data_IF_617354461480
#
_entry.id   IF_617354461480
#
_cell.length_a   1.000
_cell.length_b   1.000
_cell.length_c   1.000
_cell.angle_alpha   90.00
_cell.angle_beta   90.00
_cell.angle_gamma   90.00
#
_symmetry.space_group_name_H-M   'P 1'
#
loop_
_entity.id
_entity.type
_entity.pdbx_description
1 polymer ?
#
# COMPACT_ATOMS: atom_id res chain seq x y z
N UNK A 1 22.29 57.10 -23.52
CA UNK A 1 22.87 57.08 -21.49
C UNK A 1 23.60 56.27 -21.37
N UNK A 2 24.80 56.63 -21.04
CA UNK A 2 25.77 55.68 -20.14
C UNK A 2 25.80 54.77 -19.63
N UNK A 3 26.74 53.81 -19.92
CA UNK A 3 27.13 52.16 -19.24
C UNK A 3 28.12 52.43 -18.79
N UNK A 4 28.44 51.42 -17.52
CA UNK A 4 29.59 51.16 -16.21
C UNK A 4 28.80 50.43 -15.59
N UNK A 5 29.74 48.82 -15.88
CA UNK A 5 30.84 48.66 -15.40
C UNK A 5 31.75 48.13 -14.08
N UNK A 6 32.01 46.89 -13.68
CA UNK A 6 32.64 45.98 -12.78
C UNK A 6 32.98 46.90 -11.48
N UNK A 7 33.89 46.06 -10.19
CA UNK A 7 34.17 45.47 -9.85
C UNK A 7 34.22 44.57 -8.52
N UNK A 8 35.84 43.69 -8.72
CA UNK A 8 35.60 42.06 -7.98
C UNK A 8 36.48 42.79 -6.81
N UNK A 9 36.66 42.51 -5.01
CA UNK A 9 37.81 42.22 -4.44
C UNK A 9 38.06 41.09 -3.57
N UNK A 10 38.72 40.39 -3.16
CA UNK A 10 38.95 39.11 -2.73
C UNK A 10 39.94 39.91 -1.65
N UNK A 11 40.57 39.57 -0.44
CA UNK A 11 41.72 39.78 0.69
C UNK A 11 41.10 39.20 1.31
N UNK A 12 41.85 37.68 1.65
CA UNK A 12 43.36 37.41 2.58
C UNK A 12 43.15 37.54 3.99
N UNK A 13 43.79 36.57 4.65
CA UNK A 13 43.79 36.19 6.08
C UNK A 13 45.04 37.24 6.59
N UNK A 14 45.38 36.96 8.12
CA UNK A 14 46.63 36.00 8.40
C UNK A 14 46.48 35.56 9.72
N UNK A 15 46.87 34.92 9.88
CA UNK A 15 47.28 33.78 10.86
C UNK A 15 48.36 33.81 12.07
N UNK A 16 48.49 33.80 12.98
CA UNK A 16 49.34 33.79 13.79
C UNK A 16 49.66 33.29 15.49
N UNK A 17 50.20 31.56 16.24
CA UNK A 17 50.20 31.31 16.73
C UNK A 17 50.95 32.18 17.96
N UNK A 18 50.38 31.70 19.14
CA UNK A 18 51.44 31.58 20.11
C UNK A 18 50.94 30.31 21.47
N UNK A 19 51.80 29.57 21.85
CA UNK A 19 51.50 28.65 22.91
C UNK A 19 51.84 29.64 24.33
N UNK A 20 51.63 28.74 25.27
CA UNK A 20 51.53 29.02 26.75
C UNK A 20 51.22 27.92 27.94
N UNK A 21 52.31 27.41 28.51
CA UNK A 21 52.20 25.87 29.11
C UNK A 21 52.24 25.80 30.49
N UNK A 22 51.40 24.96 31.30
CA UNK A 22 51.59 24.42 32.95
C UNK A 22 50.63 25.18 33.40
N UNK A 23 50.35 24.21 34.67
CA UNK A 23 50.38 22.52 34.60
C UNK A 23 49.18 22.20 35.37
N UNK A 24 48.73 20.77 35.20
CA UNK A 24 48.20 19.73 36.00
C UNK A 24 46.84 19.48 37.35
N UNK A 25 45.97 19.15 36.91
CA UNK A 25 45.32 18.27 38.23
C UNK A 25 44.66 16.97 37.44
N UNK A 26 44.70 16.26 38.45
CA UNK A 26 44.57 15.00 37.72
C UNK A 26 42.74 14.75 38.43
N UNK A 27 42.20 14.00 37.35
CA UNK A 27 40.93 12.93 37.97
C UNK A 27 39.29 12.77 37.88
N UNK A 28 39.23 11.88 36.47
CA UNK A 28 38.01 11.13 36.73
C UNK A 28 37.89 10.79 35.45
N UNK A 29 37.58 9.15 35.49
CA UNK A 29 37.31 8.37 34.33
C UNK A 29 35.46 8.05 34.66
N UNK A 30 35.49 8.11 32.90
CA UNK A 30 34.08 8.00 32.92
C UNK A 30 33.61 6.58 33.23
N UNK A 31 32.20 6.38 33.04
CA UNK A 31 31.06 5.38 33.85
C UNK A 31 31.48 4.57 32.12
N UNK A 32 31.17 3.21 32.52
CA UNK A 32 30.94 2.13 31.78
C UNK A 32 29.99 2.18 30.74
N UNK A 33 29.69 2.26 29.69
CA UNK A 33 28.10 2.44 29.34
C UNK A 33 27.88 1.23 29.02
N UNK A 34 26.38 0.94 29.32
CA UNK A 34 25.74 -0.01 29.30
C UNK A 34 25.40 -0.55 28.05
N UNK A 35 25.96 -1.09 26.97
CA UNK A 35 25.51 -1.00 25.45
C UNK A 35 24.61 -2.76 25.90
N UNK A 36 23.29 -2.95 25.70
CA UNK A 36 23.29 -4.53 25.29
C UNK A 36 21.45 -4.44 25.18
N UNK A 37 20.67 -3.78 26.05
CA UNK A 37 18.98 -4.16 25.80
C UNK A 37 18.43 -3.73 24.95
N UNK A 38 19.00 -2.69 23.50
CA UNK A 38 18.45 -2.17 22.79
C UNK A 38 18.36 -2.87 21.65
N UNK A 39 19.72 -3.38 20.99
CA UNK A 39 20.06 -4.16 19.94
C UNK A 39 19.75 -5.59 20.25
N UNK A 40 19.44 -6.28 21.46
CA UNK A 40 18.23 -7.69 21.27
C UNK A 40 16.97 -7.66 21.26
N UNK A 41 16.41 -6.35 21.88
CA UNK A 41 15.20 -6.11 21.09
C UNK A 41 14.56 -5.92 19.64
N UNK A 42 15.73 -4.97 19.22
CA UNK A 42 15.78 -4.79 17.58
C UNK A 42 16.19 -6.39 16.85
N UNK A 43 16.80 -6.92 17.21
CA UNK A 43 17.11 -8.62 16.38
C UNK A 43 16.19 -9.75 17.06
N UNK A 44 15.36 -9.35 17.49
CA UNK A 44 14.03 -10.46 18.58
C UNK A 44 12.97 -9.78 17.57
N UNK A 45 12.62 -8.22 17.25
CA UNK A 45 11.40 -8.03 16.76
C UNK A 45 12.00 -7.86 14.98
N UNK A 46 13.13 -7.88 14.70
CA UNK A 46 13.29 -8.56 13.64
C UNK A 46 13.14 -10.33 12.63
N UNK A 47 13.85 -10.98 14.17
CA UNK A 47 13.37 -12.65 14.24
C UNK A 47 11.94 -12.82 14.18
N UNK A 48 11.13 -11.96 14.27
CA UNK A 48 10.06 -12.16 14.60
C UNK A 48 9.09 -11.99 12.99
N UNK A 49 9.81 -10.36 12.47
CA UNK A 49 9.51 -10.43 11.43
C UNK A 49 9.62 -11.48 10.08
N UNK A 50 10.71 -11.69 10.04
CA UNK A 50 11.44 -12.79 9.45
C UNK A 50 10.10 -13.84 9.48
N UNK A 51 10.15 -14.81 10.30
CA UNK A 51 9.24 -15.52 10.98
C UNK A 51 7.75 -15.50 10.45
N UNK A 52 6.89 -14.11 10.16
CA UNK A 52 6.28 -13.66 9.91
C UNK A 52 5.80 -13.67 8.54
N UNK A 53 6.62 -12.95 7.58
CA UNK A 53 6.88 -13.49 6.32
C UNK A 53 7.03 -14.28 5.41
N UNK A 54 7.42 -15.49 6.52
CA UNK A 54 7.79 -16.79 6.15
C UNK A 54 5.61 -17.62 6.23
N UNK A 55 5.32 -16.98 6.84
CA UNK A 55 4.25 -17.77 7.40
C UNK A 55 3.11 -17.43 6.32
N UNK A 56 3.12 -16.23 5.40
CA UNK A 56 1.74 -15.69 4.48
C UNK A 56 1.59 -17.19 3.97
N UNK A 57 0.34 -18.12 4.42
CA UNK A 57 -0.45 -19.17 3.56
C UNK A 57 -0.85 -18.59 1.99
N UNK A 58 -0.72 -19.15 0.75
CA UNK A 58 -1.23 -18.78 0.12
C UNK A 58 -2.44 -19.63 -0.30
N UNK A 59 -4.03 -18.83 -0.17
CA UNK A 59 -4.91 -19.66 -1.01
C UNK A 59 -5.80 -20.09 -2.14
N UNK A 60 -5.13 -21.58 -2.35
CA UNK A 60 -5.11 -21.68 -4.12
C UNK A 60 -6.48 -21.74 -4.76
N UNK A 61 -7.40 -22.37 -3.75
CA UNK A 61 -8.46 -23.02 -4.26
C UNK A 61 -9.62 -23.07 -3.27
N UNK A 62 -11.04 -23.45 -3.44
CA UNK A 62 -11.94 -22.63 -2.31
C UNK A 62 -11.92 -23.85 -1.31
N UNK A 63 -11.23 -24.89 -0.93
CA UNK A 63 -10.85 -25.81 -0.10
C UNK A 63 -10.40 -24.98 1.02
N UNK A 64 -9.09 -24.16 0.54
CA UNK A 64 -8.09 -23.33 1.54
C UNK A 64 -9.41 -22.07 2.43
N UNK A 65 -9.91 -21.67 1.54
CA UNK A 65 -10.80 -20.70 2.06
C UNK A 65 -11.37 -21.66 3.01
N UNK A 66 -12.51 -22.66 2.94
CA UNK A 66 -12.96 -23.54 3.96
C UNK A 66 -12.40 -23.39 5.10
N UNK A 67 -11.02 -23.33 5.04
CA UNK A 67 -10.04 -24.08 6.37
C UNK A 67 -9.81 -22.92 7.12
N UNK A 68 -10.03 -21.22 6.51
CA UNK A 68 -10.26 -20.12 7.52
C UNK A 68 -11.59 -19.89 7.99
N UNK A 69 -12.72 -20.70 7.66
CA UNK A 69 -14.20 -20.73 8.62
C UNK A 69 -14.12 -20.10 9.93
N UNK A 70 -15.06 -19.31 10.11
CA UNK A 70 -15.20 -19.20 11.46
C UNK A 70 -16.18 -20.40 12.20
N UNK A 71 -16.58 -20.52 13.09
CA UNK A 71 -17.80 -21.27 13.61
C UNK A 71 -18.89 -21.40 12.92
N UNK A 72 -19.07 -19.78 12.18
CA UNK A 72 -20.42 -19.35 12.07
C UNK A 72 -20.41 -19.47 10.26
N UNK A 73 -19.83 -20.16 9.64
CA UNK A 73 -19.71 -20.28 8.64
C UNK A 73 -19.49 -19.24 7.83
N UNK A 74 -18.57 -18.38 8.64
CA UNK A 74 -17.98 -17.17 7.41
C UNK A 74 -16.25 -16.53 7.56
N UNK A 75 -15.75 -15.99 6.71
CA UNK A 75 -14.65 -15.80 6.42
C UNK A 75 -14.43 -14.22 6.27
N UNK A 76 -13.79 -13.68 6.98
CA UNK A 76 -13.02 -12.51 7.29
C UNK A 76 -12.43 -12.19 5.71
N UNK A 77 -12.35 -10.47 5.46
CA UNK A 77 -11.64 -10.32 4.36
C UNK A 77 -11.24 -8.74 4.42
N UNK A 78 -9.88 -8.81 4.12
CA UNK A 78 -9.78 -7.18 4.38
C UNK A 78 -9.78 -6.68 3.08
N UNK A 79 -9.71 -5.19 3.02
CA UNK A 79 -10.04 -3.99 2.71
C UNK A 79 -9.26 -3.37 2.32
N UNK A 80 -8.30 -2.78 1.22
CA UNK A 80 -7.06 -1.57 1.54
C UNK A 80 -7.10 -0.46 0.42
N UNK A 81 -8.11 -0.20 -0.42
CA UNK A 81 -7.96 0.34 -1.23
C UNK A 81 -9.54 0.98 -1.16
N UNK A 82 -10.42 0.83 -2.49
CA UNK A 82 -11.80 1.32 -2.49
C UNK A 82 -12.44 0.29 -1.38
N UNK A 83 -12.38 -0.36 -0.76
CA UNK A 83 -12.87 -1.35 0.30
C UNK A 83 -12.63 -0.74 1.63
N UNK A 84 -11.80 0.33 1.78
CA UNK A 84 -11.55 1.31 2.87
C UNK A 84 -13.10 1.62 3.06
N UNK A 85 -14.10 2.44 2.07
CA UNK A 85 -15.24 2.69 2.37
C UNK A 85 -16.40 1.89 2.35
N UNK A 86 -17.15 1.52 3.44
CA UNK A 86 -18.19 0.43 4.03
C UNK A 86 -19.26 0.56 3.09
N UNK A 87 -19.85 1.75 2.27
CA UNK A 87 -20.58 1.67 1.45
C UNK A 87 -20.09 0.96 -0.22
N UNK A 88 -18.30 1.13 -0.59
CA UNK A 88 -18.06 0.78 -1.64
C UNK A 88 -17.90 -0.76 -1.50
N UNK A 89 -17.84 -1.39 -0.01
CA UNK A 89 -17.69 -2.47 0.58
C UNK A 89 -19.40 -3.44 0.15
N UNK A 90 -20.14 -2.82 0.37
CA UNK A 90 -21.43 -3.06 0.38
C UNK A 90 -22.16 -3.12 -1.13
N UNK A 91 -21.64 -2.58 -1.73
CA UNK A 91 -21.52 -2.59 -3.16
C UNK A 91 -21.61 -3.26 -3.69
N UNK A 92 -20.02 -4.32 -3.12
CA UNK A 92 -19.42 -5.35 -3.70
C UNK A 92 -19.71 -6.90 -2.90
N UNK A 93 -19.93 -6.51 -1.76
CA UNK A 93 -20.85 -7.57 -0.50
C UNK A 93 -21.86 -6.95 0.20
N UNK A 94 -23.11 -7.18 -0.87
CA UNK A 94 -24.28 -6.58 -0.21
C UNK A 94 -24.16 -6.75 1.81
N UNK A 95 -24.55 -8.13 1.71
CA UNK A 95 -24.55 -9.04 3.17
C UNK A 95 -23.49 -8.99 3.95
N UNK A 96 -22.79 -7.89 3.68
CA UNK A 96 -21.24 -8.17 4.82
C UNK A 96 -21.35 -7.91 5.98
N UNK A 97 -20.81 -8.52 7.04
CA UNK A 97 -21.21 -8.05 8.28
C UNK A 97 -19.77 -7.68 9.31
N UNK A 98 -19.58 -7.45 10.54
CA UNK A 98 -18.98 -6.95 11.25
C UNK A 98 -17.48 -6.49 10.50
N UNK A 99 -18.04 -5.35 9.76
CA UNK A 99 -17.10 -4.07 9.22
C UNK A 99 -16.09 -3.66 10.35
N UNK A 100 -15.20 -3.64 10.19
CA UNK A 100 -13.98 -2.90 11.09
C UNK A 100 -12.64 -2.34 10.50
N UNK A 101 -12.14 -1.63 11.26
CA UNK A 101 -10.59 -0.93 11.18
C UNK A 101 -9.78 -2.13 11.58
N UNK A 102 -8.34 -2.53 10.86
CA UNK A 102 -7.53 -3.45 11.52
C UNK A 102 -6.17 -2.80 11.15
N UNK A 103 -4.86 -3.32 11.85
CA UNK A 103 -3.51 -3.10 11.11
C UNK A 103 -3.35 -4.38 10.28
N UNK A 104 -2.33 -3.85 9.46
CA UNK A 104 -1.84 -5.22 8.87
C UNK A 104 -0.01 -4.80 8.55
N UNK A 105 0.54 -6.07 9.29
CA UNK A 105 2.36 -5.67 9.00
C UNK A 105 2.66 -6.59 8.04
N UNK A 106 4.04 -5.68 7.63
CA UNK A 106 4.73 -6.68 6.76
C UNK A 106 4.38 -6.48 5.19
N UNK A 107 3.29 -5.41 4.73
CA UNK A 107 2.90 -5.15 3.28
C UNK A 107 2.73 -4.02 3.10
N UNK A 108 2.97 -3.26 2.13
CA UNK A 108 2.50 -2.30 1.02
C UNK A 108 1.54 -2.02 0.89
N UNK A 109 1.07 -0.82 -0.02
CA UNK A 109 0.08 -1.06 -0.95
C UNK A 109 0.45 0.09 -2.37
N UNK A 110 0.40 -0.24 -3.52
CA UNK A 110 1.13 0.32 -4.53
C UNK A 110 0.43 0.35 -5.81
N UNK A 111 0.28 1.53 -6.14
CA UNK A 111 -0.48 2.09 -7.24
C UNK A 111 0.09 1.30 -8.50
N UNK A 112 0.14 0.15 -8.61
CA UNK A 112 0.79 -0.97 -10.31
C UNK A 112 0.11 -1.45 -10.67
N UNK A 113 -1.07 -1.09 -10.58
CA UNK A 113 -2.45 -2.72 -11.08
C UNK A 113 -2.94 -1.59 -12.39
N UNK A 114 -2.54 -2.24 -13.56
CA UNK A 114 -3.55 -1.76 -14.91
C UNK A 114 -4.67 -2.34 -14.65
N UNK A 115 -5.69 -1.83 -14.45
CA UNK A 115 -6.98 -2.20 -14.16
C UNK A 115 -8.05 -2.31 -15.21
N UNK A 116 -8.19 -3.05 -16.27
CA UNK A 116 -9.42 -3.32 -17.29
C UNK A 116 -10.81 -2.58 -16.87
N UNK A 117 -11.27 -2.61 -15.67
CA UNK A 117 -12.56 -1.41 -15.39
C UNK A 117 -12.28 -0.17 -15.82
N UNK A 118 -11.55 0.43 -15.89
CA UNK A 118 -11.07 1.90 -15.44
C UNK A 118 -11.08 2.53 -17.28
N UNK A 119 -10.90 1.37 -17.97
CA UNK A 119 -10.93 1.63 -19.43
C UNK A 119 -11.96 1.55 -19.37
N UNK A 120 -13.22 -0.04 -19.25
CA UNK A 120 -14.59 -0.15 -19.58
C UNK A 120 -14.87 0.95 -19.04
N UNK A 121 -14.96 2.29 -17.88
CA UNK A 121 -15.59 2.69 -17.10
C UNK A 121 -15.42 4.44 -17.89
N UNK A 122 -14.31 4.63 -18.73
CA UNK A 122 -13.95 5.87 -19.40
C UNK A 122 -13.15 6.58 -18.24
N UNK A 123 -12.82 6.01 -17.00
CA UNK A 123 -11.53 6.54 -16.39
C UNK A 123 -10.32 6.91 -15.97
N UNK A 124 -10.00 5.53 -17.03
CA UNK A 124 -8.57 5.35 -17.32
C UNK A 124 -8.20 6.78 -18.20
N UNK A 125 -6.75 6.78 -18.14
CA UNK A 125 -6.49 8.23 -19.00
C UNK A 125 -4.62 7.59 -19.70
N UNK A 126 -4.62 6.93 -20.60
CA UNK A 126 -3.56 6.38 -21.20
C UNK A 126 -2.39 7.83 -21.74
N UNK A 127 -2.96 8.44 -22.35
CA UNK A 127 -1.92 9.59 -22.19
C UNK A 127 -1.01 10.14 -21.57
N UNK A 128 -2.11 10.43 -20.15
CA UNK A 128 -1.09 10.38 -18.99
C UNK A 128 -0.40 9.58 -18.09
N UNK A 129 -1.23 8.09 -18.30
CA UNK A 129 -0.78 7.13 -17.82
C UNK A 129 -1.52 6.98 -16.53
N UNK A 130 -2.16 8.12 -16.12
CA UNK A 130 -3.33 7.90 -14.96
C UNK A 130 -4.06 6.39 -14.88
N UNK A 131 -3.94 5.46 -14.92
CA UNK A 131 -5.00 4.47 -15.62
C UNK A 131 -4.55 3.71 -13.96
N UNK A 132 -3.27 3.05 -12.97
CA UNK A 132 -3.20 2.73 -11.82
C UNK A 132 -4.78 2.70 -10.87
N UNK A 133 -4.79 1.15 -10.82
CA UNK A 133 -5.34 0.79 -9.14
C UNK A 133 -4.35 0.12 -8.23
N UNK A 134 -5.17 -0.16 -7.29
CA UNK A 134 -4.45 -0.50 -6.55
C UNK A 134 -3.69 -2.08 -6.17
N UNK A 135 -2.72 -2.48 -5.45
CA UNK A 135 -2.17 -4.14 -5.15
C UNK A 135 -1.55 -3.59 -3.94
N UNK A 136 -1.51 -5.07 -3.38
CA UNK A 136 -1.23 -5.19 -2.60
C UNK A 136 0.57 -6.03 -2.27
N UNK A 137 1.79 -5.89 -1.99
CA UNK A 137 2.80 -6.89 -1.81
C UNK A 137 3.83 -6.97 -0.73
N UNK A 138 4.50 -7.81 -0.29
CA UNK A 138 5.14 -8.07 0.90
C UNK A 138 5.92 -7.31 0.97
N UNK A 139 6.12 -6.30 2.66
CA UNK A 139 6.98 -5.16 2.44
C UNK A 139 7.75 -5.46 3.65
N UNK A 140 8.79 -5.90 3.87
CA UNK A 140 9.44 -6.00 5.88
C UNK A 140 9.43 -4.10 6.29
N UNK A 141 8.65 -4.04 7.21
CA UNK A 141 8.96 -2.78 7.92
C UNK A 141 7.76 -2.06 7.54
N UNK A 142 6.78 -2.00 7.15
CA UNK A 142 6.06 -1.45 6.26
C UNK A 142 4.59 -1.90 7.01
N UNK A 143 3.40 -1.28 7.25
CA UNK A 143 2.18 -1.60 7.71
C UNK A 143 0.81 -0.84 6.75
N UNK A 144 0.15 -1.38 7.34
CA UNK A 144 -1.44 -0.96 6.57
C UNK A 144 -2.28 -0.53 7.17
N UNK A 145 -3.43 0.50 7.64
CA UNK A 145 -4.55 0.23 8.26
C UNK A 145 -5.48 -0.06 6.73
N UNK A 146 -6.70 -1.05 7.24
CA UNK A 146 -7.08 -1.96 6.51
C UNK A 146 -8.39 -1.51 6.96
N UNK A 147 -9.67 -2.23 6.30
CA UNK A 147 -10.75 -2.70 6.96
C UNK A 147 -10.86 -4.22 6.80
N UNK A 148 -11.30 -4.80 8.20
CA UNK A 148 -11.94 -6.12 7.81
C UNK A 148 -13.35 -6.36 7.88
N UNK A 149 -13.94 -7.31 7.24
CA UNK A 149 -15.55 -7.47 7.30
C UNK A 149 -15.91 -9.03 7.07
N UNK A 150 -16.74 -9.49 7.24
CA UNK A 150 -17.21 -10.71 6.78
C UNK A 150 -18.04 -11.26 5.95
N UNK A 151 -17.77 -12.02 4.99
CA UNK A 151 -18.46 -12.44 4.25
C UNK A 151 -19.29 -14.59 4.85
N UNK A 152 -20.35 -15.05 3.72
CA UNK A 152 -20.84 -15.73 4.01
C UNK A 152 -19.85 -16.59 3.34
N UNK A 153 -19.96 -18.11 3.66
CA UNK A 153 -18.68 -19.40 2.29
C UNK A 153 -19.49 -19.05 1.52
N UNK A 154 -20.93 -19.29 1.03
CA UNK A 154 -21.47 -18.97 0.03
C UNK A 154 -21.11 -18.16 -0.85
N UNK A 155 -20.77 -16.78 -0.34
CA UNK A 155 -19.87 -15.85 -1.15
C UNK A 155 -18.29 -16.24 -2.09
N UNK A 156 -17.76 -17.29 -1.57
CA UNK A 156 -16.35 -17.22 -1.25
C UNK A 156 -16.23 -18.01 -3.70
N UNK A 157 -17.23 -18.24 -3.64
CA UNK A 157 -16.84 -18.79 -5.07
C UNK A 157 -17.26 -17.35 -6.56
N UNK A 158 -17.79 -16.46 -5.70
CA UNK A 158 -18.48 -15.09 -6.31
C UNK A 158 -17.00 -14.23 -6.52
N UNK A 159 -16.29 -14.07 -4.65
CA UNK A 159 -15.69 -13.52 -4.63
C UNK A 159 -13.73 -13.80 -5.21
N UNK A 160 -13.90 -15.20 -5.49
CA UNK A 160 -12.57 -15.79 -5.87
C UNK A 160 -13.05 -15.52 -7.46
N UNK A 161 -13.96 -15.77 -8.35
CA UNK A 161 -14.27 -15.03 -9.34
C UNK A 161 -13.92 -13.92 -10.04
N UNK A 162 -14.42 -12.53 -8.93
CA UNK A 162 -14.62 -10.95 -9.32
C UNK A 162 -12.47 -10.60 -8.70
N UNK A 163 -12.07 -11.27 -7.98
CA UNK A 163 -10.80 -11.41 -7.69
C UNK A 163 -9.39 -12.18 -8.49
N UNK A 164 -10.06 -12.19 -10.05
CA UNK A 164 -9.15 -13.33 -10.70
C UNK A 164 -7.70 -12.81 -10.95
N UNK A 165 -7.23 -11.64 -10.64
CA UNK A 165 -5.99 -10.95 -11.31
C UNK A 165 -5.36 -10.94 -9.92
N UNK A 166 -5.94 -11.25 -8.65
CA UNK A 166 -5.06 -11.11 -7.31
C UNK A 166 -4.60 -12.62 -6.71
N UNK A 167 -3.57 -12.69 -6.13
CA UNK A 167 -3.68 -13.73 -5.09
C UNK A 167 -3.78 -13.74 -4.08
N UNK A 168 -4.53 -14.51 -2.83
CA UNK A 168 -5.24 -14.77 -1.93
C UNK A 168 -4.25 -15.27 -0.74
N UNK A 169 -4.06 -14.03 -0.11
CA UNK A 169 -2.80 -14.63 1.02
C UNK A 169 -3.94 -14.42 2.78
N UNK A 170 -3.47 -15.60 3.46
CA UNK A 170 -4.24 -15.71 4.70
C UNK A 170 -3.36 -14.76 5.40
N UNK A 171 -3.57 -13.92 5.87
CA UNK A 171 -2.81 -13.07 7.05
C UNK A 171 -3.95 -12.88 8.22
N UNK A 172 -3.16 -12.44 9.50
CA UNK A 172 -3.60 -12.28 10.98
C UNK A 172 -3.21 -10.75 10.89
N UNK A 173 -4.89 -9.94 10.38
CA UNK A 173 -5.14 -8.81 10.50
C UNK A 173 -4.64 -8.19 12.55
N UNK A 174 -4.77 -6.99 12.70
CA UNK A 174 -4.28 -6.82 14.36
C UNK A 174 -5.09 -5.69 14.65
N UNK A 175 -5.87 -5.44 16.03
CA UNK A 175 -6.28 -4.06 16.16
C UNK A 175 -5.56 -3.03 16.56
N UNK A 176 -6.23 -1.50 16.43
CA UNK A 176 -5.18 -0.49 16.22
C UNK A 176 -3.99 -0.45 17.52
N UNK A 177 -4.59 -1.06 18.87
CA UNK A 177 -3.37 -1.24 19.62
C UNK A 177 -2.79 -2.58 19.58
N UNK A 178 -2.93 -3.23 18.40
CA UNK A 178 -1.28 -4.04 18.07
C UNK A 178 -2.27 -5.77 18.90
N UNK A 179 -3.25 -5.96 19.27
CA UNK A 179 -3.64 -7.02 19.31
C UNK A 179 -4.01 -8.06 18.53
N UNK A 180 -3.21 -9.28 17.56
CA UNK A 180 -3.88 -9.96 16.60
C UNK A 180 -5.37 -10.58 16.80
N UNK A 181 -5.91 -10.24 15.75
CA UNK A 181 -7.21 -11.12 15.65
C UNK A 181 -7.32 -12.93 15.97
N UNK A 182 -8.32 -13.15 16.20
CA UNK A 182 -8.53 -14.91 16.54
C UNK A 182 -8.48 -15.53 14.73
N UNK A 183 -9.19 -15.08 14.49
CA UNK A 183 -9.38 -15.53 12.88
C UNK A 183 -8.35 -14.94 12.20
N UNK A 184 -7.70 -16.03 10.79
CA UNK A 184 -7.44 -14.73 9.95
C UNK A 184 -8.38 -14.65 8.75
N UNK A 185 -7.46 -13.23 7.87
CA UNK A 185 -8.37 -12.71 7.01
C UNK A 185 -7.70 -12.58 5.35
N UNK A 186 -8.76 -12.63 4.45
CA UNK A 186 -8.09 -12.98 2.98
C UNK A 186 -7.44 -11.84 2.89
N UNK A 187 -6.24 -11.49 2.07
CA UNK A 187 -5.96 -9.90 1.27
C UNK A 187 -5.87 -10.71 0.02
N UNK A 188 -6.48 -9.91 -1.02
CA UNK A 188 -6.05 -9.90 -2.15
C UNK A 188 -4.63 -9.50 -2.49
N UNK A 189 -3.72 -9.91 -2.58
CA UNK A 189 -2.11 -9.74 -3.45
C UNK A 189 -1.83 -9.63 -4.99
N UNK A 190 -0.63 -9.07 -5.24
CA UNK A 190 -0.05 -8.90 -6.52
C UNK A 190 0.04 -10.24 -7.08
N UNK A 191 -0.20 -10.43 -8.26
CA UNK A 191 0.86 -11.55 -8.72
C UNK A 191 2.35 -10.70 -9.51
N UNK A 192 3.06 -11.83 -9.93
CA UNK A 192 3.90 -10.89 -11.20
C UNK A 192 3.07 -11.41 -12.37
N UNK A 193 3.50 -10.97 -13.54
CA UNK A 193 2.89 -11.38 -14.68
C UNK A 193 2.84 -12.74 -15.58
N UNK A 194 3.94 -13.08 -14.74
CA UNK A 194 4.53 -14.66 -15.12
C UNK A 194 3.62 -15.45 -14.70
N UNK A 195 3.54 -15.21 -13.11
CA UNK A 195 2.66 -15.99 -12.58
C UNK A 195 1.37 -15.90 -12.47
N UNK A 196 0.73 -14.70 -12.93
CA UNK A 196 -0.98 -14.69 -13.30
C UNK A 196 -1.14 -15.35 -14.77
N UNK A 197 0.24 -15.59 -15.73
CA UNK A 197 -0.28 -15.97 -16.99
C UNK A 197 -0.15 -17.65 -16.65
N UNK A 198 0.70 -18.14 -15.67
CA UNK A 198 0.73 -19.75 -15.67
C UNK A 198 -0.16 -20.39 -14.82
N UNK A 199 -0.48 -19.68 -13.77
CA UNK A 199 -1.59 -19.93 -13.05
C UNK A 199 -3.02 -19.59 -13.29
N UNK A 200 -3.27 -18.14 -13.42
CA UNK A 200 -4.61 -18.00 -14.02
C UNK A 200 -5.38 -18.32 -15.11
N UNK A 201 -4.16 -17.69 -16.43
CA UNK A 201 -3.97 -18.51 -17.33
C UNK A 201 -4.16 -19.96 -18.19
N UNK A 202 -3.16 -20.67 -16.85
CA UNK A 202 -3.00 -21.89 -17.18
C UNK A 202 -2.43 -21.65 -18.53
N UNK A 203 -0.83 -20.92 -19.19
CA UNK A 203 -0.28 -21.26 -20.14
C UNK A 203 -0.86 -20.55 -21.21
N UNK A 204 -2.32 -20.13 -20.94
CA UNK A 204 -3.10 -19.69 -22.58
C UNK A 204 -2.90 -18.48 -22.47
N UNK A 205 -2.54 -18.34 -24.09
CA UNK A 205 -2.59 -16.41 -24.38
C UNK A 205 -3.87 -15.99 -24.84
N UNK A 206 -4.71 -16.95 -25.51
CA UNK A 206 -6.12 -16.15 -25.44
C UNK A 206 -6.71 -16.08 -24.42
N UNK A 207 -6.46 -16.63 -22.94
CA UNK A 207 -7.06 -15.95 -22.07
C UNK A 207 -6.74 -15.09 -21.62
N UNK A 208 -5.42 -15.07 -21.61
CA UNK A 208 -5.20 -13.52 -21.32
C UNK A 208 -5.59 -12.51 -22.27
N UNK A 209 -5.98 -12.77 -23.47
CA UNK A 209 -5.92 -11.50 -24.57
C UNK A 209 -7.17 -10.91 -24.24
N UNK A 210 -8.58 -12.18 -23.89
CA UNK A 210 -9.59 -11.61 -23.38
C UNK A 210 -10.17 -10.97 -21.97
N UNK A 211 -8.97 -10.94 -20.92
CA UNK A 211 -8.95 -10.43 -19.96
C UNK A 211 -8.47 -8.81 -20.70
N UNK A 212 -7.01 -8.69 -21.08
CA UNK A 212 -6.28 -7.34 -20.84
C UNK A 212 -6.06 -7.04 -22.45
N UNK A 213 -6.33 -8.12 -23.54
CA UNK A 213 -5.55 -7.63 -25.13
C UNK A 213 -6.51 -6.91 -25.40
N UNK A 214 -7.91 -6.31 -25.04
CA UNK A 214 -8.74 -5.26 -25.48
C UNK A 214 -8.97 -4.40 -25.83
N UNK A 215 -8.02 -4.50 -23.99
CA UNK A 215 -7.57 -2.63 -23.20
C UNK A 215 -6.23 -2.36 -24.05
N UNK A 216 -5.50 -2.93 -24.82
CA UNK A 216 -4.03 -3.00 -25.19
C UNK A 216 -3.31 -2.81 -23.88
N UNK A 217 -3.43 -3.60 -22.88
CA UNK A 217 -2.61 -4.08 -21.40
C UNK A 217 -1.62 -5.33 -21.70
N UNK A 218 -0.78 -5.21 -22.33
CA UNK A 218 0.29 -6.12 -22.28
C UNK A 218 1.00 -6.08 -21.13
N UNK A 219 0.67 -5.68 -20.02
CA UNK A 219 1.29 -5.61 -18.75
C UNK A 219 0.40 -5.61 -17.69
N UNK A 220 0.22 -6.10 -16.29
CA UNK A 220 -1.04 -6.04 -15.37
C UNK A 220 0.12 -5.27 -14.41
N UNK A 221 1.45 -5.69 -14.17
CA UNK A 221 1.86 -4.80 -12.72
C UNK A 221 2.89 -4.31 -13.06
N UNK A 222 3.04 -2.51 -13.22
CA UNK A 222 3.66 -2.04 -13.89
C UNK A 222 3.80 -0.96 -13.17
N UNK A 223 5.59 -0.65 -13.30
CA UNK A 223 6.26 0.67 -12.07
C UNK A 223 6.18 2.15 -13.12
N UNK A 224 5.39 1.87 -14.40
CA UNK A 224 5.47 3.33 -15.02
C UNK A 224 4.07 3.91 -15.68
N UNK A 225 3.38 3.69 -14.48
CA UNK A 225 1.86 4.00 -15.00
C UNK A 225 1.34 5.18 -12.86
N UNK A 226 0.76 6.21 -13.40
CA UNK A 226 0.32 6.20 -11.90
C UNK A 226 -1.28 6.29 -12.05
N UNK A 227 -2.02 6.70 -10.81
CA UNK A 227 -3.42 6.25 -9.99
C UNK A 227 -4.29 6.61 -10.71
N UNK A 228 -4.84 5.76 -11.19
CA UNK A 228 -6.08 6.55 -11.95
C UNK A 228 -7.03 7.91 -11.19
N UNK A 229 -7.06 8.88 -11.09
CA UNK A 229 -7.36 10.37 -10.83
C UNK A 229 -8.70 10.28 -9.79
N UNK A 230 -9.79 9.76 -10.56
CA UNK A 230 -11.02 9.43 -9.93
C UNK A 230 -10.81 8.40 -8.67
N UNK A 231 -10.24 6.90 -8.85
CA UNK A 231 -9.49 6.02 -7.99
C UNK A 231 -9.04 6.71 -6.73
N UNK A 232 -8.07 7.22 -6.96
CA UNK A 232 -7.38 7.57 -5.97
C UNK A 232 -7.68 8.39 -5.07
N UNK A 233 -8.72 9.41 -5.87
CA UNK A 233 -9.41 10.26 -5.00
C UNK A 233 -10.34 9.65 -3.44
N UNK A 234 -10.98 8.27 -4.35
CA UNK A 234 -12.14 7.70 -3.75
C UNK A 234 -11.73 7.01 -2.86
N UNK A 235 -9.85 6.34 -2.80
CA UNK A 235 -9.67 5.56 -1.48
C UNK A 235 -8.59 6.88 -0.78
N UNK A 236 -8.37 7.93 -1.12
CA UNK A 236 -7.87 9.22 -0.07
C UNK A 236 -9.01 9.61 0.97
N UNK A 237 -10.49 9.93 0.23
CA UNK A 237 -11.95 9.71 0.95
C UNK A 237 -12.28 8.88 1.88
N UNK A 238 -12.03 7.51 1.37
CA UNK A 238 -12.31 6.20 2.01
C UNK A 238 -11.77 6.21 3.15
N UNK A 239 -10.08 6.47 3.04
CA UNK A 239 -9.15 6.49 4.31
C UNK A 239 -9.41 7.34 5.16
N UNK A 240 -10.04 8.51 4.72
CA UNK A 240 -10.08 10.02 5.68
C UNK A 240 -11.07 9.65 6.48
N UNK A 241 -12.46 9.22 5.79
CA UNK A 241 -13.55 8.69 6.68
C UNK A 241 -13.69 7.68 8.23
N UNK A 242 -11.83 6.95 7.85
CA UNK A 242 -11.92 6.03 9.08
C UNK A 242 -11.41 6.37 9.79
N UNK A 243 -10.99 7.99 9.73
CA UNK A 243 -10.46 8.68 10.74
C UNK A 243 -8.58 8.92 10.36
N UNK A 244 -8.32 9.96 10.99
CA UNK A 244 -7.09 10.70 10.89
C UNK A 244 -5.80 9.16 10.83
N UNK A 245 -5.62 7.80 11.86
CA UNK A 245 -4.57 7.21 11.87
C UNK A 245 -4.92 6.22 10.23
N UNK A 246 -5.81 6.15 9.75
CA UNK A 246 -6.30 5.62 8.30
C UNK A 246 -5.71 6.38 7.38
N UNK A 247 -6.32 7.66 7.70
CA UNK A 247 -5.91 8.85 6.43
C UNK A 247 -4.00 8.65 5.99
N UNK A 248 -3.61 9.25 7.44
CA UNK A 248 -1.92 9.54 7.24
C UNK A 248 -1.31 8.32 6.66
N UNK A 249 -1.72 6.77 7.56
CA UNK A 249 -1.44 5.92 6.82
C UNK A 249 -1.80 5.87 5.15
N UNK A 250 -2.64 6.06 4.85
CA UNK A 250 -3.05 5.90 3.74
C UNK A 250 -1.91 7.05 2.48
N UNK A 251 -1.67 7.70 2.88
CA UNK A 251 -1.01 9.29 2.09
C UNK A 251 0.67 8.36 2.37
N UNK A 252 1.10 8.51 3.31
CA UNK A 252 2.42 8.22 3.90
C UNK A 252 3.05 6.67 3.40
N UNK A 253 2.10 5.14 3.58
CA UNK A 253 2.41 4.01 3.64
C UNK A 253 1.86 3.74 2.08
N UNK A 254 1.64 4.45 1.13
CA UNK A 254 1.14 4.06 0.25
C UNK A 254 1.83 4.75 -1.33
N UNK A 255 2.58 4.33 -2.23
CA UNK A 255 3.12 4.61 -3.08
C UNK A 255 2.75 4.50 -4.55
N UNK A 256 3.53 5.17 -5.36
CA UNK A 256 3.76 4.83 -6.54
C UNK A 256 4.05 3.82 -7.32
N UNK A 257 3.86 3.30 -8.56
CA UNK A 257 4.70 2.51 -9.25
C UNK A 257 5.40 2.37 -8.92
N UNK A 258 6.68 3.34 -9.31
CA UNK A 258 7.95 3.26 -8.43
C UNK A 258 8.24 2.95 -7.26
N UNK A 259 7.53 2.82 -6.16
CA UNK A 259 7.61 2.23 -4.72
C UNK A 259 8.37 2.98 -3.70
N UNK A 260 8.44 4.65 -4.75
CA UNK A 260 9.29 5.22 -3.80
C UNK A 260 8.60 6.64 -3.65
N UNK A 261 7.82 7.15 -4.51
CA UNK A 261 7.07 8.15 -4.39
C UNK A 261 5.64 7.89 -3.59
N UNK A 262 5.61 8.37 -2.48
CA UNK A 262 4.42 8.60 -1.33
C UNK A 262 3.17 9.14 -2.32
N UNK A 263 2.24 9.04 -2.14
CA UNK A 263 0.76 9.14 -1.94
C UNK A 263 0.70 10.82 -1.18
N UNK A 264 1.30 11.46 -0.64
CA UNK A 264 1.75 12.26 -0.37
C UNK A 264 2.35 13.40 -1.13
N UNK A 265 3.50 12.73 -1.15
CA UNK A 265 4.50 13.77 -1.87
C UNK A 265 3.98 13.83 -3.39
N UNK A 266 2.82 13.08 -4.26
CA UNK A 266 2.35 12.98 -5.51
C UNK A 266 1.35 13.76 -5.17
N UNK A 267 0.43 14.35 -4.72
CA UNK A 267 -0.25 14.68 -4.12
C UNK A 267 -0.39 16.10 -4.02
N UNK A 268 1.13 16.52 -3.51
CA UNK A 268 1.68 17.69 -3.23
C UNK A 268 2.46 18.15 -4.29
N UNK A 269 2.24 17.53 -5.70
CA UNK A 269 3.31 18.13 -6.90
C UNK A 269 2.39 17.16 -8.09
N UNK A 270 2.94 16.67 -8.50
CA UNK A 270 2.49 16.19 -9.96
C UNK A 270 0.57 15.62 -10.07
N UNK A 271 0.33 15.30 -9.10
CA UNK A 271 -0.88 14.65 -8.92
C UNK A 271 -1.97 15.46 -8.36
N UNK A 272 -1.34 17.21 -8.01
CA UNK A 272 -2.21 18.47 -7.35
C UNK A 272 -3.68 18.26 -8.46
N UNK A 273 -4.56 18.93 -7.55
CA UNK A 273 -5.80 19.21 -8.39
C UNK A 273 -6.78 17.81 -8.20
N UNK A 274 -6.18 16.37 -7.94
CA UNK A 274 -6.71 15.14 -7.96
C UNK A 274 -8.05 15.16 -6.80
N UNK A 275 -8.04 15.65 -5.52
CA UNK A 275 -8.90 15.89 -4.96
C UNK A 275 -9.96 16.93 -4.91
N UNK A 276 -10.10 17.63 -5.83
CA UNK A 276 -10.44 18.52 -5.84
C UNK A 276 -11.83 18.09 -7.35
N UNK A 277 -11.41 17.14 -8.08
CA UNK A 277 -12.29 16.49 -9.35
C UNK A 277 -13.03 15.79 -8.72
N UNK A 278 -14.43 15.68 -9.22
CA UNK A 278 -15.11 14.87 -8.91
C UNK A 278 -15.79 13.86 -9.80
N UNK A 279 -16.33 12.99 -9.37
CA UNK A 279 -16.78 11.90 -10.55
C UNK A 279 -17.97 12.57 -11.53
N UNK A 280 -17.98 11.90 -12.91
CA UNK A 280 -19.09 12.35 -13.59
C UNK A 280 -20.35 11.76 -13.11
N UNK A 281 -21.58 12.56 -12.71
CA UNK A 281 -23.02 12.03 -11.98
C UNK A 281 -23.24 10.31 -12.27
N UNK A 282 -23.15 9.82 -13.59
CA UNK A 282 -23.26 8.46 -13.53
C UNK A 282 -22.48 7.17 -12.23
N UNK A 283 -20.88 8.28 -12.05
CA UNK A 283 -20.38 7.11 -11.54
C UNK A 283 -20.12 7.89 -9.59
N UNK A 284 -20.69 8.52 -9.75
CA UNK A 284 -20.31 9.48 -8.29
C UNK A 284 -20.96 8.58 -6.75
N UNK A 285 -21.97 7.41 -6.89
CA UNK A 285 -22.44 6.63 -6.25
C UNK A 285 -20.89 5.33 -5.84
N UNK A 286 -20.06 5.43 -7.26
CA UNK A 286 -18.67 3.99 -6.72
C UNK A 286 -17.60 5.35 -6.28
N UNK A 287 -17.46 6.35 -6.92
CA UNK A 287 -16.13 6.80 -6.37
C UNK A 287 -16.34 8.30 -5.93
N UNK A 288 -17.27 8.55 -5.28
CA UNK A 288 -17.70 9.68 -4.29
C UNK A 288 -17.28 10.15 -2.95
N UNK A 289 -16.29 9.03 -2.55
CA UNK A 289 -15.60 8.93 -1.60
C UNK A 289 -16.72 8.21 -0.28
#
# INVERSE_FOLDING_TARGET
MIALSLSVSLTSLPFSFALSSTPCKSRASPPRSTVSLSSSRRRQDRRRSIEAMSQVMELEDESDFEKLLSSDNRISITGFGSLLSERSARSTFPDLENFRIAKLQGFRRVFAHSAPIFFERGIANPETKEISSLSVEPCEGESLVVTVFEIKSSEIPAFIGRELEFRFLAVVPETLEGKPYTNSAVLCGRYSDEEFFQIRCKGNKEIYFQHYGRFKIDKIWRDDILPCRLYLRHCVLAAKNLGDEAYNNFLDHTFLGDRKTTIREYLSSTGSGIMEEEPPEALKSRYGG
#
